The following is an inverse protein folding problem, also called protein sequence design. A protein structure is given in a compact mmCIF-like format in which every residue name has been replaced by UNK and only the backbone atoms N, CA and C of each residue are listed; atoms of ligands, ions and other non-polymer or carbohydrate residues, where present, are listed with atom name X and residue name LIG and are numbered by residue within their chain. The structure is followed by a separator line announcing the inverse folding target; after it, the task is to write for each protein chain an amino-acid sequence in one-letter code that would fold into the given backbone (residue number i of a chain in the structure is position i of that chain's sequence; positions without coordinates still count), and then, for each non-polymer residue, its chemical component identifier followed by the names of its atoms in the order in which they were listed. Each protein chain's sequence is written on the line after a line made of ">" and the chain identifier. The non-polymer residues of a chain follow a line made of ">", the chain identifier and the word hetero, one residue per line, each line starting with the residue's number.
data_IF_860996216377
#
_entry.id   IF_860996216377
#
_cell.length_a   1.000
_cell.length_b   1.000
_cell.length_c   1.000
_cell.angle_alpha   90.00
_cell.angle_beta   90.00
_cell.angle_gamma   90.00
#
_symmetry.space_group_name_H-M   'P 1'
#
loop_
_entity.id
_entity.type
_entity.pdbx_description
1 polymer ?
#
# COMPACT_ATOMS: atom_id res chain seq x y z
N UNK A 1 -10.93 -45.85 -51.62
CA UNK A 1 -12.55 -45.45 -51.30
C UNK A 1 -12.46 -43.62 -51.37
N UNK A 2 -13.57 -43.08 -51.87
CA UNK A 2 -12.90 -41.92 -52.27
C UNK A 2 -14.11 -40.99 -51.00
N UNK A 3 -14.01 -40.12 -51.16
CA UNK A 3 -14.72 -38.64 -50.82
C UNK A 3 -15.24 -38.27 -49.98
N UNK A 4 -14.20 -36.55 -49.75
CA UNK A 4 -14.54 -35.90 -48.71
C UNK A 4 -15.68 -35.36 -49.69
N UNK A 5 -16.97 -34.72 -48.82
CA UNK A 5 -17.14 -33.50 -49.17
C UNK A 5 -18.57 -32.91 -48.18
N UNK A 6 -18.20 -31.64 -47.44
CA UNK A 6 -19.26 -30.59 -47.04
C UNK A 6 -20.69 -30.79 -46.74
N UNK A 7 -21.20 -30.26 -45.42
CA UNK A 7 -22.45 -30.02 -44.99
C UNK A 7 -23.31 -29.60 -46.18
N UNK A 8 -24.73 -29.66 -45.24
CA UNK A 8 -25.65 -28.69 -45.85
C UNK A 8 -26.47 -28.51 -44.76
N UNK A 9 -26.39 -27.15 -44.58
CA UNK A 9 -27.64 -26.41 -43.29
C UNK A 9 -29.69 -26.48 -43.25
N UNK A 10 -29.42 -26.15 -42.10
CA UNK A 10 -31.06 -25.45 -41.59
C UNK A 10 -32.07 -26.46 -41.91
N UNK A 11 -33.26 -26.60 -41.27
CA UNK A 11 -33.88 -26.03 -39.91
C UNK A 11 -34.79 -27.22 -39.20
N UNK A 12 -35.08 -27.29 -38.14
CA UNK A 12 -36.77 -27.14 -37.25
C UNK A 12 -36.91 -26.80 -35.96
N UNK A 13 -37.19 -26.03 -36.10
CA UNK A 13 -37.63 -25.45 -35.13
C UNK A 13 -38.31 -26.23 -33.99
N UNK A 14 -38.04 -26.35 -32.31
CA UNK A 14 -38.70 -26.75 -31.55
C UNK A 14 -39.01 -25.66 -30.67
N UNK A 15 -40.34 -24.91 -30.46
CA UNK A 15 -40.41 -24.17 -29.58
C UNK A 15 -40.99 -24.84 -28.42
N UNK A 16 -40.36 -24.90 -27.43
CA UNK A 16 -40.74 -24.84 -26.23
C UNK A 16 -40.61 -23.86 -25.03
N UNK A 17 -42.08 -23.26 -25.19
CA UNK A 17 -42.24 -22.83 -24.19
C UNK A 17 -42.05 -23.09 -22.59
N UNK A 18 -40.88 -22.86 -21.59
CA UNK A 18 -40.75 -23.50 -20.67
C UNK A 18 -41.20 -21.96 -19.70
N UNK A 19 -41.97 -21.36 -18.98
CA UNK A 19 -42.60 -20.63 -18.10
C UNK A 19 -41.36 -20.64 -17.08
N UNK A 20 -40.46 -20.21 -16.73
CA UNK A 20 -39.72 -19.91 -15.41
C UNK A 20 -39.75 -18.40 -14.67
N UNK A 21 -40.34 -17.52 -14.14
CA UNK A 21 -40.20 -17.35 -13.58
C UNK A 21 -38.90 -17.02 -12.85
N UNK A 22 -38.84 -15.60 -12.23
CA UNK A 22 -37.56 -14.92 -11.56
C UNK A 22 -36.16 -14.68 -12.10
N UNK A 23 -35.85 -13.86 -12.26
CA UNK A 23 -34.14 -13.13 -11.20
C UNK A 23 -33.05 -12.90 -12.16
N UNK A 24 -33.30 -13.23 -13.26
CA UNK A 24 -31.31 -13.10 -13.64
C UNK A 24 -31.27 -11.80 -14.06
N UNK A 25 -30.47 -10.83 -13.38
CA UNK A 25 -30.10 -9.54 -14.02
C UNK A 25 -28.68 -10.36 -14.73
N UNK A 26 -29.00 -9.47 -15.75
CA UNK A 26 -26.80 -9.59 -16.58
C UNK A 26 -25.82 -9.23 -15.80
N UNK A 27 -25.24 -9.86 -14.54
CA UNK A 27 -24.19 -9.36 -14.50
C UNK A 27 -23.05 -9.44 -15.53
N UNK A 28 -22.76 -7.79 -15.99
CA UNK A 28 -21.79 -7.60 -16.62
C UNK A 28 -20.36 -8.30 -16.41
N UNK A 29 -19.85 -9.20 -17.18
CA UNK A 29 -18.72 -10.10 -16.62
C UNK A 29 -17.46 -8.74 -16.15
N UNK A 30 -17.70 -8.13 -15.04
CA UNK A 30 -16.38 -7.53 -14.65
C UNK A 30 -15.22 -7.94 -15.13
N UNK A 31 -14.13 -7.24 -16.20
CA UNK A 31 -13.29 -7.86 -16.59
C UNK A 31 -12.34 -8.33 -15.55
N UNK A 32 -11.51 -9.52 -15.14
CA UNK A 32 -10.52 -9.19 -14.40
C UNK A 32 -9.24 -8.68 -14.37
N UNK A 33 -9.24 -7.83 -13.32
CA UNK A 33 -8.34 -7.02 -13.80
C UNK A 33 -6.91 -6.84 -14.38
N UNK A 34 -6.33 -6.68 -15.41
CA UNK A 34 -4.64 -7.29 -15.58
C UNK A 34 -3.44 -6.17 -14.69
N UNK A 35 -2.73 -7.31 -14.20
CA UNK A 35 -1.25 -6.63 -13.35
C UNK A 35 -1.25 -5.39 -13.72
N UNK A 36 -0.89 -5.12 -15.07
CA UNK A 36 -0.99 -3.53 -15.58
C UNK A 36 -1.70 -2.80 -15.24
N UNK A 37 -2.98 -3.00 -14.69
CA UNK A 37 -3.90 -1.65 -14.46
C UNK A 37 -3.51 -1.51 -12.82
N UNK A 38 -2.89 -2.18 -12.23
CA UNK A 38 -2.40 -1.75 -10.64
C UNK A 38 -1.41 -0.84 -10.73
N UNK A 39 -0.84 -0.65 -11.86
CA UNK A 39 0.50 0.33 -11.85
C UNK A 39 -0.05 1.66 -12.82
N UNK A 40 -1.49 1.26 -13.04
CA UNK A 40 -2.21 2.82 -13.79
C UNK A 40 -2.29 4.17 -12.42
N UNK A 41 -1.39 4.88 -12.19
CA UNK A 41 -0.95 5.27 -11.06
C UNK A 41 -2.15 7.20 -11.80
N UNK A 42 -2.41 6.90 -12.90
CA UNK A 42 -3.26 7.82 -14.08
C UNK A 42 -4.87 8.33 -13.01
N UNK A 43 -5.31 7.09 -12.73
CA UNK A 43 -6.68 6.86 -12.47
C UNK A 43 -6.73 7.51 -10.19
N UNK A 44 -5.53 7.53 -9.91
CA UNK A 44 -5.73 7.90 -8.72
C UNK A 44 -6.30 9.21 -8.30
N UNK A 45 -7.03 9.58 -7.47
CA UNK A 45 -7.68 11.13 -7.21
C UNK A 45 -7.13 11.89 -6.55
N UNK A 46 -6.12 12.06 -6.27
CA UNK A 46 -4.60 12.03 -5.49
C UNK A 46 -3.62 12.01 -6.42
N UNK A 47 -3.33 13.22 -6.52
CA UNK A 47 -1.59 13.19 -7.45
C UNK A 47 -0.34 12.54 -6.91
N UNK A 48 0.82 12.66 -7.36
CA UNK A 48 1.58 12.23 -6.44
C UNK A 48 1.84 13.02 -5.44
N UNK A 49 2.07 11.72 -4.62
CA UNK A 49 2.57 12.81 -3.24
C UNK A 49 4.20 13.55 -3.46
N UNK A 50 4.56 14.47 -2.44
CA UNK A 50 6.26 14.45 -2.64
C UNK A 50 6.48 14.04 -1.07
N UNK A 51 7.84 13.19 -1.52
CA UNK A 51 8.03 12.52 -0.47
C UNK A 51 9.31 12.77 0.08
N UNK A 52 9.72 12.59 0.79
CA UNK A 52 10.85 13.00 1.65
C UNK A 52 11.31 12.04 2.63
N UNK A 53 12.58 11.51 1.81
CA UNK A 53 13.61 9.67 2.53
C UNK A 53 14.77 10.16 3.58
N UNK A 54 14.61 9.62 4.69
CA UNK A 54 16.48 9.41 4.74
C UNK A 54 17.25 8.91 4.19
N UNK A 55 17.95 9.14 4.79
CA UNK A 55 19.32 8.07 3.72
C UNK A 55 19.71 7.13 4.27
N UNK A 56 19.88 5.73 3.41
CA UNK A 56 20.08 4.23 4.29
C UNK A 56 21.06 4.85 5.19
N UNK A 57 20.84 3.81 6.39
CA UNK A 57 21.56 3.47 7.69
C UNK A 57 22.09 2.17 7.31
N UNK A 58 23.24 1.71 6.96
CA UNK A 58 23.47 -0.07 7.41
C UNK A 58 24.02 0.28 8.88
N UNK A 59 23.44 -0.85 9.73
CA UNK A 59 24.16 -1.23 10.85
C UNK A 59 24.05 -2.79 10.93
N UNK A 60 25.23 -3.06 11.10
CA UNK A 60 25.38 -4.92 11.84
C UNK A 60 24.66 -5.87 10.23
N UNK A 61 24.85 -4.84 9.18
CA UNK A 61 24.22 -5.67 7.95
C UNK A 61 22.59 -5.58 8.04
N UNK A 62 22.31 -4.73 8.90
CA UNK A 62 20.63 -3.82 8.87
C UNK A 62 20.52 -2.64 8.25
N UNK A 63 19.60 -2.87 7.14
CA UNK A 63 19.45 -1.81 6.32
C UNK A 63 18.11 -0.92 6.73
N UNK A 64 18.25 0.56 7.10
CA UNK A 64 16.84 1.32 7.19
C UNK A 64 16.52 1.90 6.33
N UNK A 65 15.62 2.73 5.80
CA UNK A 65 14.87 3.78 4.85
C UNK A 65 13.62 4.26 5.99
N UNK A 66 13.87 5.55 6.12
CA UNK A 66 12.72 5.96 6.33
C UNK A 66 11.77 7.00 5.26
N UNK A 67 10.68 6.95 5.18
CA UNK A 67 10.26 7.94 3.65
C UNK A 67 8.47 8.52 4.54
N UNK A 68 8.52 9.59 4.27
CA UNK A 68 7.37 10.61 4.14
C UNK A 68 7.15 11.47 3.55
N UNK A 69 5.49 11.81 3.62
CA UNK A 69 4.45 12.07 2.89
C UNK A 69 4.07 12.90 3.61
N UNK A 70 3.20 14.27 3.64
CA UNK A 70 2.26 15.05 3.79
C UNK A 70 0.61 14.48 3.91
N UNK A 71 0.26 14.39 4.95
CA UNK A 71 -1.89 13.74 4.71
C UNK A 71 -1.95 14.38 5.38
N UNK A 72 -3.47 14.44 5.54
CA UNK A 72 -4.35 15.42 6.32
C UNK A 72 -5.84 14.49 5.98
N UNK A 73 -6.01 13.14 5.62
CA UNK A 73 -6.99 12.49 5.76
C UNK A 73 -6.58 10.93 5.47
N UNK A 74 -7.61 9.73 6.05
CA UNK A 74 -7.53 8.68 5.77
C UNK A 74 -6.93 8.23 4.34
N UNK A 75 -7.80 8.90 3.31
CA UNK A 75 -7.52 8.58 1.90
C UNK A 75 -5.93 8.74 1.68
N UNK A 76 -5.77 10.12 2.18
CA UNK A 76 -4.46 10.38 1.43
C UNK A 76 -3.42 9.66 2.26
N UNK A 77 -3.75 9.01 3.63
CA UNK A 77 -2.51 8.41 4.51
C UNK A 77 -2.75 6.91 3.53
N UNK A 78 -3.77 6.51 2.97
CA UNK A 78 -3.76 4.96 2.36
C UNK A 78 -2.80 5.15 0.90
N UNK A 79 -3.12 6.45 0.19
CA UNK A 79 -2.74 6.00 -0.92
C UNK A 79 -1.34 7.08 -1.10
N UNK A 80 -0.78 7.94 -0.25
CA UNK A 80 0.83 7.96 0.47
C UNK A 80 1.24 6.60 0.69
N UNK A 81 0.62 6.03 1.51
CA UNK A 81 1.46 4.66 1.55
C UNK A 81 1.60 3.79 0.54
N UNK A 82 0.65 3.80 -0.20
CA UNK A 82 0.37 3.16 -1.44
C UNK A 82 1.72 3.40 -2.59
N UNK A 83 1.86 4.83 -2.80
CA UNK A 83 2.82 5.24 -3.34
C UNK A 83 4.08 4.81 -3.36
N UNK A 84 4.71 5.22 -1.57
CA UNK A 84 5.75 4.83 -1.21
C UNK A 84 5.71 3.01 -1.08
N UNK A 85 4.95 2.27 -0.92
CA UNK A 85 5.26 1.15 -0.81
C UNK A 85 5.43 0.71 -2.76
N UNK A 86 5.07 2.03 -3.50
CA UNK A 86 5.67 1.68 -5.13
C UNK A 86 6.92 1.63 -5.25
N UNK A 87 7.65 1.92 -4.60
CA UNK A 87 9.24 2.49 -4.72
C UNK A 87 10.00 1.41 -3.94
N UNK A 88 11.29 1.32 -3.99
CA UNK A 88 12.39 0.66 -3.84
C UNK A 88 12.17 -0.17 -2.39
N UNK A 89 11.46 0.63 -1.53
CA UNK A 89 11.29 0.43 0.23
C UNK A 89 10.03 -1.10 0.06
N UNK A 90 9.61 -1.44 -1.04
CA UNK A 90 8.40 -2.98 -0.95
C UNK A 90 9.46 -3.54 -1.52
N UNK A 91 10.74 -3.80 -1.67
CA UNK A 91 11.52 -4.96 -0.87
C UNK A 91 11.96 -5.22 0.16
N UNK A 92 11.39 -4.32 1.10
CA UNK A 92 12.09 -4.65 2.37
C UNK A 92 11.56 -5.37 3.22
N UNK A 93 11.89 -5.77 4.10
CA UNK A 93 11.65 -7.44 4.87
C UNK A 93 10.53 -6.78 5.98
N UNK A 94 10.35 -5.36 6.54
CA UNK A 94 9.58 -4.87 7.07
C UNK A 94 8.94 -3.60 7.28
N UNK A 95 7.93 -2.95 6.90
CA UNK A 95 7.56 -1.55 6.37
C UNK A 95 6.57 -1.13 7.36
N UNK A 96 7.00 -0.82 8.36
CA UNK A 96 6.16 -0.23 9.53
C UNK A 96 5.37 1.22 9.35
N UNK A 97 4.22 1.04 8.75
CA UNK A 97 3.19 2.60 8.81
C UNK A 97 3.15 2.92 9.92
N UNK A 98 2.73 4.30 9.94
CA UNK A 98 2.80 5.60 11.52
C UNK A 98 2.04 6.45 10.44
N UNK A 99 1.02 6.93 11.02
CA UNK A 99 0.10 8.18 10.77
C UNK A 99 -0.65 9.06 11.98
N UNK A 100 -0.40 10.40 11.52
CA UNK A 100 -0.73 11.18 12.93
C UNK A 100 -1.29 12.42 11.41
N UNK A 101 -2.65 12.71 11.54
CA UNK A 101 -3.39 14.05 10.75
C UNK A 101 -4.39 14.66 11.37
N UNK A 102 -4.82 16.12 11.56
CA UNK A 102 -5.85 17.06 12.27
C UNK A 102 -6.57 16.88 10.64
N UNK A 103 -7.55 16.63 10.94
CA UNK A 103 -9.05 16.83 10.12
C UNK A 103 -9.84 17.89 10.38
N UNK A 104 -10.35 18.35 9.39
CA UNK A 104 -11.47 19.85 8.92
C UNK A 104 -12.06 20.03 10.46
N UNK A 105 -12.26 19.54 11.34
CA UNK A 105 -12.94 19.81 12.07
C UNK A 105 -12.51 19.66 13.70
N UNK A 106 -11.13 19.37 13.52
CA UNK A 106 -10.36 19.75 14.79
C UNK A 106 -9.98 18.08 14.99
N UNK A 107 -10.07 17.21 15.09
CA UNK A 107 -9.78 16.00 15.73
C UNK A 107 -8.68 15.69 14.88
N UNK A 108 -7.71 14.74 15.60
CA UNK A 108 -6.80 14.16 15.60
C UNK A 108 -6.66 12.76 15.34
N UNK A 109 -6.42 12.14 13.97
CA UNK A 109 -6.22 10.48 13.91
C UNK A 109 -5.12 10.57 13.54
N UNK A 110 -4.85 9.58 14.68
CA UNK A 110 -3.58 8.85 14.25
C UNK A 110 -3.32 7.34 14.99
N UNK A 111 -2.43 6.52 14.16
CA UNK A 111 -2.41 4.97 14.39
C UNK A 111 -1.07 4.60 13.04
N UNK A 112 -0.88 3.03 13.72
CA UNK A 112 0.39 2.72 13.22
C UNK A 112 -0.22 1.00 13.06
N UNK A 113 0.98 0.60 11.86
CA UNK A 113 0.92 -1.25 11.79
C UNK A 113 2.46 -1.21 11.87
N UNK A 114 2.92 -2.17 12.50
CA UNK A 114 4.83 -2.59 12.33
C UNK A 114 4.92 -3.27 11.67
N UNK A 115 3.75 -3.85 10.48
CA UNK A 115 4.51 -4.85 9.74
C UNK A 115 5.28 -6.10 10.72
N UNK A 116 5.06 -7.19 11.93
CA UNK A 116 5.88 -7.83 12.59
C UNK A 116 7.41 -7.08 12.84
N UNK A 117 7.75 -5.76 12.46
CA UNK A 117 8.82 -5.05 13.41
C UNK A 117 8.13 -4.18 14.94
N UNK A 118 8.03 -5.60 15.76
CA UNK A 118 6.81 -4.71 17.29
C UNK A 118 8.03 -3.33 17.58
N UNK A 119 7.22 -2.77 18.23
CA UNK A 119 7.32 -1.64 18.68
C UNK A 119 8.00 0.18 18.21
N UNK A 120 8.17 -0.50 16.87
CA UNK A 120 8.38 1.08 16.43
C UNK A 120 7.26 2.01 16.15
N UNK A 121 6.25 1.90 15.37
CA UNK A 121 5.32 1.95 14.70
C UNK A 121 4.87 2.67 16.28
N UNK A 122 4.45 2.10 17.67
CA UNK A 122 3.71 3.34 18.34
C UNK A 122 5.16 4.11 19.19
N UNK A 123 6.72 4.18 18.87
CA UNK A 123 7.36 4.76 18.97
C UNK A 123 7.55 5.64 18.54
N UNK A 124 7.45 5.48 17.19
CA UNK A 124 7.38 7.03 15.71
C UNK A 124 6.33 7.33 16.56
N UNK A 125 4.97 7.27 16.73
CA UNK A 125 4.02 7.77 17.15
C UNK A 125 3.87 8.59 18.55
N UNK A 126 4.71 8.35 19.30
CA UNK A 126 4.89 8.69 20.48
C UNK A 126 5.99 9.88 20.35
N UNK A 127 6.60 9.76 19.60
CA UNK A 127 7.97 10.94 19.36
C UNK A 127 6.91 12.01 18.40
N UNK A 128 5.96 11.48 17.49
CA UNK A 128 5.20 12.89 16.77
C UNK A 128 4.23 13.30 17.95
N UNK A 129 3.91 12.41 18.58
CA UNK A 129 2.66 13.21 20.23
C UNK A 129 3.68 13.97 20.79
N UNK A 130 4.85 13.85 21.34
CA UNK A 130 6.07 14.60 21.77
C UNK A 130 6.24 15.81 21.25
N UNK A 131 6.18 16.67 20.21
CA UNK A 131 6.79 17.25 19.55
C UNK A 131 5.58 17.59 18.35
N UNK A 132 4.04 17.33 18.84
CA UNK A 132 2.85 17.87 18.01
C UNK A 132 3.00 17.89 16.70
N UNK A 133 3.39 17.18 16.16
CA UNK A 133 3.97 17.09 14.64
C UNK A 133 2.52 16.42 13.60
N UNK A 134 1.25 17.16 13.12
CA UNK A 134 0.09 16.55 12.36
C UNK A 134 0.59 16.61 11.24
N UNK A 135 -0.09 15.87 10.90
CA UNK A 135 -0.50 15.79 9.36
C UNK A 135 0.92 15.35 8.55
N UNK A 136 1.13 13.76 8.81
CA UNK A 136 2.01 13.34 8.57
C UNK A 136 1.80 11.60 8.19
N UNK A 137 2.19 10.89 7.20
CA UNK A 137 2.30 9.33 6.71
C UNK A 137 4.04 9.15 7.23
N UNK A 138 4.37 8.21 7.50
CA UNK A 138 5.87 7.62 7.54
C UNK A 138 5.43 6.07 7.60
N UNK A 139 6.87 5.74 6.72
CA UNK A 139 7.05 4.19 6.60
C UNK A 139 8.73 4.11 6.42
N UNK A 140 8.64 3.27 8.02
CA UNK A 140 9.76 2.99 8.34
C UNK A 140 10.31 1.56 7.78
N UNK A 141 11.28 1.34 6.86
CA UNK A 141 11.82 0.38 5.78
C UNK A 141 13.11 -0.44 6.84
N UNK A 142 12.64 -1.70 7.03
CA UNK A 142 13.91 -2.58 7.31
C UNK A 142 13.96 -3.65 6.38
N UNK A 143 15.84 -4.00 6.01
CA UNK A 143 16.08 -5.60 6.21
C UNK A 143 17.07 -5.83 6.89
N UNK A 144 16.89 -6.97 7.28
CA UNK A 144 17.82 -7.60 8.07
C UNK A 144 18.79 -8.64 7.36
N UNK A 145 20.00 -8.68 8.02
CA UNK A 145 21.15 -9.31 7.42
C UNK A 145 20.55 -10.80 6.94
N UNK A 146 20.96 -11.49 5.87
CA UNK A 146 20.67 -13.18 5.81
C UNK A 146 20.84 -13.90 7.20
N UNK A 147 20.31 -14.04 7.51
CA UNK A 147 20.02 -15.12 8.90
C UNK A 147 19.19 -14.70 10.00
N UNK A 148 19.36 -14.98 11.02
CA UNK A 148 18.60 -14.85 12.41
C UNK A 148 19.09 -13.66 13.39
N UNK A 149 19.74 -12.16 12.96
CA UNK A 149 20.40 -11.33 13.25
C UNK A 149 19.35 -10.70 14.66
N UNK A 150 18.96 -11.11 16.00
CA UNK A 150 18.58 -10.08 16.57
C UNK A 150 18.89 -8.68 17.00
N UNK A 151 18.59 -7.68 16.02
CA UNK A 151 18.87 -6.08 16.48
C UNK A 151 18.61 -5.81 18.25
N UNK A 152 17.76 -6.77 18.49
CA UNK A 152 16.55 -5.70 19.82
C UNK A 152 16.25 -4.28 19.76
N UNK A 153 16.20 -3.58 20.47
CA UNK A 153 15.59 -2.41 20.93
C UNK A 153 16.72 -1.39 20.10
N UNK A 154 17.66 -1.70 19.88
CA UNK A 154 18.66 -0.68 18.99
C UNK A 154 18.46 -0.11 17.92
N UNK A 155 17.56 -0.74 16.93
CA UNK A 155 16.87 -0.48 15.90
C UNK A 155 15.96 0.50 16.23
N UNK A 156 15.46 1.20 17.35
CA UNK A 156 14.45 2.38 17.67
C UNK A 156 15.30 3.90 17.78
N UNK A 157 16.26 3.61 18.00
CA UNK A 157 17.48 5.08 17.74
C UNK A 157 17.54 5.17 16.39
N UNK A 158 17.85 4.29 15.74
CA UNK A 158 18.47 4.11 14.29
C UNK A 158 17.13 4.93 13.65
N UNK A 159 16.15 4.13 13.69
CA UNK A 159 14.63 4.66 12.88
C UNK A 159 13.89 6.07 13.09
N UNK A 160 14.23 6.41 14.78
CA UNK A 160 13.74 7.68 15.24
C UNK A 160 14.79 8.80 14.45
N UNK A 161 16.17 8.19 14.78
CA UNK A 161 16.80 9.58 13.70
C UNK A 161 16.75 9.58 12.42
N UNK A 162 16.56 8.73 11.84
CA UNK A 162 15.46 8.60 10.22
C UNK A 162 14.50 9.13 10.20
N UNK A 163 13.55 9.54 11.71
CA UNK A 163 12.02 10.11 11.16
C UNK A 163 12.82 11.52 11.40
N UNK A 164 13.40 12.01 12.47
CA UNK A 164 14.04 13.22 12.63
C UNK A 164 14.87 14.16 11.30
N UNK A 165 15.49 13.10 10.91
CA UNK A 165 15.96 13.69 9.31
C UNK A 165 14.89 14.19 8.38
N UNK A 166 13.76 13.00 7.91
CA UNK A 166 12.75 13.10 7.26
C UNK A 166 12.11 14.54 7.74
N UNK A 167 11.65 14.63 8.87
CA UNK A 167 10.90 15.90 9.79
C UNK A 167 11.94 17.02 9.37
N UNK A 168 13.09 17.25 9.42
CA UNK A 168 14.33 18.57 9.28
C UNK A 168 13.88 18.98 7.61
N UNK A 169 14.05 17.81 6.76
CA UNK A 169 13.76 18.25 5.45
C UNK A 169 12.15 18.70 4.83
N UNK A 170 11.64 18.87 5.53
CA UNK A 170 9.64 18.74 5.26
C UNK A 170 9.56 20.20 5.38
#
# INVERSE_FOLDING_TARGET
>A
MYGRLKYPHLKHANKVKNHLKSGSKYVEKVSTPKALAIFDTSKSKFGLFEQTSSNEVNDNGHTYCVTAAVTTTYAEVREAARQIMQGPVSACTYNTLVYRFTDKDGHTHDGYDDDRDYGIGSRILDYLKDIDAPNITIISSRTPPSGTAKIGSRKNNIILEGVKSVLRKM
#
